data_IF_481093728366
#
_entry.id   IF_481093728366
#
_cell.length_a   1.000
_cell.length_b   1.000
_cell.length_c   1.000
_cell.angle_alpha   90.00
_cell.angle_beta   90.00
_cell.angle_gamma   90.00
#
_symmetry.space_group_name_H-M   'P 1'
#
loop_
_entity.id
_entity.type
_entity.pdbx_description
1 polymer ?
#
# COMPACT_ATOMS: atom_id res chain seq x y z
N UNK A 1 -64.94 36.99 -28.20
CA UNK A 1 -63.93 36.20 -28.34
C UNK A 1 -62.69 36.62 -27.64
N UNK A 2 -62.11 36.33 -26.09
CA UNK A 2 -61.40 36.92 -25.54
C UNK A 2 -60.37 35.75 -25.63
N UNK A 3 -59.26 35.80 -26.27
CA UNK A 3 -57.47 35.20 -26.77
C UNK A 3 -56.93 34.84 -25.11
N UNK A 4 -56.61 33.55 -25.38
CA UNK A 4 -55.93 33.81 -23.73
C UNK A 4 -54.58 33.52 -24.11
N UNK A 5 -53.67 34.36 -23.74
CA UNK A 5 -51.90 33.95 -23.63
C UNK A 5 -51.18 33.43 -22.58
N UNK A 6 -51.04 31.95 -22.98
CA UNK A 6 -50.09 31.17 -21.91
C UNK A 6 -48.81 31.54 -22.20
N UNK A 7 -48.56 31.86 -20.61
CA UNK A 7 -46.72 31.99 -20.56
C UNK A 7 -46.10 30.88 -20.26
N UNK A 8 -45.07 30.64 -21.87
CA UNK A 8 -44.19 29.52 -21.64
C UNK A 8 -43.01 29.56 -20.86
N UNK A 9 -42.83 28.87 -19.68
CA UNK A 9 -40.99 29.43 -18.62
C UNK A 9 -40.36 28.28 -19.40
N UNK A 10 -39.54 28.65 -20.13
CA UNK A 10 -37.89 28.47 -20.33
C UNK A 10 -37.24 28.22 -19.22
N UNK A 11 -37.10 26.76 -18.32
CA UNK A 11 -35.97 26.45 -17.46
C UNK A 11 -34.66 26.25 -18.26
N UNK A 12 -33.83 27.16 -18.07
CA UNK A 12 -32.32 26.64 -18.16
C UNK A 12 -31.72 25.81 -16.65
N UNK A 13 -31.82 24.28 -17.20
CA UNK A 13 -30.67 23.44 -17.08
C UNK A 13 -29.43 23.83 -17.07
N UNK A 14 -28.55 24.14 -15.87
CA UNK A 14 -27.31 24.19 -15.99
C UNK A 14 -26.74 22.91 -15.81
N UNK A 15 -26.39 22.77 -17.32
CA UNK A 15 -25.48 20.96 -16.78
C UNK A 15 -23.78 21.14 -16.50
N UNK A 16 -23.75 21.01 -15.01
CA UNK A 16 -22.49 21.05 -14.58
C UNK A 16 -22.07 20.05 -15.49
N UNK A 17 -20.75 20.26 -16.21
CA UNK A 17 -19.79 19.39 -16.88
C UNK A 17 -18.74 19.16 -16.23
N UNK A 18 -19.35 17.92 -15.66
CA UNK A 18 -17.90 16.45 -14.87
C UNK A 18 -17.28 16.69 -15.37
N UNK A 19 -15.98 17.03 -15.24
CA UNK A 19 -14.43 16.69 -15.46
C UNK A 19 -14.11 15.26 -15.30
N UNK A 20 -14.26 14.59 -16.32
CA UNK A 20 -13.51 12.70 -16.03
C UNK A 20 -12.16 13.10 -15.29
N UNK A 21 -12.67 12.12 -13.93
CA UNK A 21 -11.11 11.83 -12.90
C UNK A 21 -10.40 11.30 -14.21
N UNK A 22 -9.13 11.98 -14.19
CA UNK A 22 -8.04 11.21 -14.87
C UNK A 22 -7.85 10.51 -14.11
N UNK A 23 -7.48 9.04 -14.57
CA UNK A 23 -6.33 8.05 -13.37
C UNK A 23 -5.07 8.60 -13.65
N UNK A 24 -3.82 9.15 -12.40
CA UNK A 24 -2.94 9.21 -12.50
C UNK A 24 -2.54 8.57 -12.98
N UNK A 25 -1.14 9.10 -14.01
CA UNK A 25 -0.26 8.15 -15.26
C UNK A 25 0.60 7.73 -13.91
N UNK A 26 0.42 6.37 -13.46
CA UNK A 26 0.82 5.53 -12.43
C UNK A 26 2.40 4.68 -12.29
N UNK A 27 3.41 5.50 -13.67
CA UNK A 27 4.67 4.68 -14.56
C UNK A 27 5.57 5.27 -13.06
N UNK A 28 5.43 6.26 -12.20
CA UNK A 28 6.64 6.65 -11.43
C UNK A 28 6.89 5.76 -10.16
N UNK A 29 8.51 5.05 -9.58
CA UNK A 29 8.04 4.37 -8.91
C UNK A 29 7.79 4.90 -7.53
N UNK A 30 6.88 4.34 -6.24
CA UNK A 30 6.62 5.03 -4.80
C UNK A 30 6.87 3.97 -3.85
N UNK A 31 7.12 4.41 -3.07
CA UNK A 31 7.20 4.31 -1.64
C UNK A 31 5.73 3.52 -0.62
N UNK A 32 6.05 3.03 0.52
CA UNK A 32 5.10 2.57 1.15
C UNK A 32 5.27 2.96 2.22
N UNK A 33 4.42 2.99 3.03
CA UNK A 33 4.17 3.75 4.53
C UNK A 33 3.40 3.36 5.67
N UNK A 34 3.60 3.02 6.18
CA UNK A 34 2.71 2.44 7.78
C UNK A 34 2.47 3.45 8.66
N UNK A 35 1.39 3.62 9.10
CA UNK A 35 0.69 4.45 9.92
C UNK A 35 -0.17 3.50 11.27
N UNK A 36 0.05 4.13 12.06
CA UNK A 36 -0.92 2.81 13.16
C UNK A 36 -0.56 3.74 14.78
N UNK A 37 -1.04 3.23 15.29
CA UNK A 37 -0.86 3.77 17.34
C UNK A 37 0.58 3.43 17.31
N UNK A 38 1.33 4.84 17.57
CA UNK A 38 2.75 4.88 18.10
C UNK A 38 3.43 4.59 16.87
N UNK A 39 3.15 4.72 15.43
CA UNK A 39 3.57 4.60 14.01
C UNK A 39 3.30 5.42 13.49
N UNK A 40 4.08 6.55 12.91
CA UNK A 40 3.51 7.82 12.33
C UNK A 40 4.38 7.80 10.96
N UNK A 41 4.34 6.75 9.98
CA UNK A 41 4.95 6.51 8.89
C UNK A 41 6.70 5.83 8.28
N UNK A 42 6.28 5.34 9.39
CA UNK A 42 7.38 4.41 8.94
C UNK A 42 7.50 3.45 7.64
N UNK A 43 8.66 3.43 6.92
CA UNK A 43 9.13 2.64 5.45
C UNK A 43 8.58 1.47 5.87
N UNK A 44 8.49 0.47 4.57
CA UNK A 44 8.30 -0.64 4.23
C UNK A 44 9.69 -0.86 3.86
N UNK A 45 10.34 -1.94 4.31
CA UNK A 45 12.20 -2.65 3.57
C UNK A 45 11.75 -4.10 3.60
N UNK A 46 12.44 -4.51 2.76
CA UNK A 46 12.62 -6.03 2.51
C UNK A 46 13.88 -6.27 3.63
N UNK A 47 13.18 -7.58 4.10
CA UNK A 47 14.36 -8.03 4.74
C UNK A 47 14.68 -9.61 4.80
N UNK A 48 15.00 -10.27 4.31
CA UNK A 48 15.22 -11.79 4.19
C UNK A 48 13.63 -12.20 3.28
N UNK A 49 13.19 -11.71 2.49
CA UNK A 49 11.87 -12.13 1.35
C UNK A 49 11.12 -11.62 2.11
N UNK A 50 10.94 -10.90 3.48
CA UNK A 50 9.43 -10.49 4.28
C UNK A 50 9.57 -9.15 4.21
N UNK A 51 8.71 -8.53 4.10
CA UNK A 51 8.62 -6.94 4.85
C UNK A 51 8.30 -6.54 6.14
N UNK A 52 9.05 -5.95 6.45
CA UNK A 52 9.52 -5.09 7.76
C UNK A 52 8.74 -3.75 7.73
N UNK A 53 8.47 -3.28 8.91
CA UNK A 53 8.19 -1.76 8.57
C UNK A 53 9.22 -1.13 9.68
N UNK A 54 10.25 -0.12 9.45
CA UNK A 54 11.55 0.49 10.48
C UNK A 54 11.56 1.64 10.21
N UNK A 55 11.93 2.22 11.67
CA UNK A 55 12.77 3.47 12.05
C UNK A 55 13.70 3.48 11.24
N UNK A 56 14.12 3.95 10.01
CA UNK A 56 15.49 3.83 9.06
C UNK A 56 16.79 4.51 9.96
N UNK A 57 16.68 5.15 11.56
CA UNK A 57 18.07 5.37 12.61
C UNK A 57 18.02 3.75 13.24
N UNK A 58 16.83 2.94 12.65
CA UNK A 58 17.04 1.26 13.67
C UNK A 58 17.45 0.31 12.48
N UNK A 59 17.58 0.50 11.09
CA UNK A 59 17.95 -0.65 10.37
C UNK A 59 18.80 -1.00 10.41
N UNK A 60 19.39 -2.23 10.60
CA UNK A 60 20.61 -2.96 10.15
C UNK A 60 20.94 -3.34 8.53
N UNK A 61 21.82 -4.06 8.81
CA UNK A 61 22.78 -4.17 6.85
C UNK A 61 21.62 -5.39 6.34
N UNK A 62 20.87 -6.11 7.09
CA UNK A 62 20.11 -7.08 6.40
C UNK A 62 18.75 -6.28 5.82
N UNK A 63 18.57 -4.99 6.25
CA UNK A 63 17.20 -4.74 5.60
C UNK A 63 17.75 -3.44 4.43
N UNK A 64 17.01 -3.52 3.38
CA UNK A 64 16.79 -3.18 2.12
C UNK A 64 16.10 -1.79 2.10
N UNK A 65 15.99 -0.55 1.61
CA UNK A 65 15.01 0.03 1.53
C UNK A 65 14.32 -0.23 0.11
N UNK A 66 13.12 -0.37 -0.24
CA UNK A 66 12.27 -0.67 -1.65
C UNK A 66 11.58 0.32 -2.23
N UNK A 67 11.39 0.18 -3.34
CA UNK A 67 10.79 1.40 -3.80
C UNK A 67 9.50 0.09 -5.00
N UNK A 68 8.17 0.79 -5.04
CA UNK A 68 7.37 -0.04 -5.98
C UNK A 68 7.15 0.66 -7.03
N UNK A 69 6.66 -0.62 -8.40
CA UNK A 69 5.88 0.05 -9.78
C UNK A 69 4.82 -1.05 -9.89
N UNK A 70 4.01 -0.73 -10.61
CA UNK A 70 3.30 -1.60 -11.29
C UNK A 70 4.18 -2.36 -12.41
N UNK A 71 2.94 -3.45 -12.27
CA UNK A 71 3.51 -4.53 -13.02
C UNK A 71 3.20 -4.07 -14.48
N UNK A 72 4.00 -4.18 -15.72
CA UNK A 72 3.30 -4.24 -16.97
C UNK A 72 1.88 -4.92 -17.28
N UNK A 73 2.03 -5.84 -17.08
CA UNK A 73 0.98 -7.22 -17.41
C UNK A 73 -0.76 -6.92 -16.10
N UNK A 74 -0.12 -5.61 -15.02
CA UNK A 74 -1.49 -5.79 -14.21
C UNK A 74 -1.12 -4.61 -13.00
N UNK A 75 -2.08 -3.77 -12.75
CA UNK A 75 -1.98 -2.44 -12.01
C UNK A 75 -2.33 -3.15 -10.95
N UNK A 76 -2.58 -4.56 -10.47
CA UNK A 76 -2.87 -5.01 -9.23
C UNK A 76 -1.55 -6.01 -9.15
N UNK A 77 -0.93 -5.97 -9.47
CA UNK A 77 0.24 -6.25 -9.26
C UNK A 77 1.33 -5.55 -8.98
N UNK A 78 2.15 -5.76 -8.19
CA UNK A 78 2.90 -4.60 -7.60
C UNK A 78 4.81 -5.09 -7.78
N UNK A 79 5.81 -4.30 -8.32
CA UNK A 79 6.99 -4.84 -8.67
C UNK A 79 7.70 -4.42 -7.60
N UNK A 80 8.43 -4.95 -6.21
CA UNK A 80 9.35 -4.43 -5.62
C UNK A 80 10.68 -4.45 -6.06
N UNK A 81 11.59 -2.94 -5.94
CA UNK A 81 13.18 -3.20 -6.06
C UNK A 81 13.47 -2.46 -5.38
N UNK A 82 14.85 -2.48 -5.18
CA UNK A 82 15.79 -1.91 -4.31
C UNK A 82 16.07 -0.53 -4.72
N UNK A 83 15.60 0.35 -3.58
CA UNK A 83 15.69 1.72 -3.47
C UNK A 83 17.22 2.47 -3.59
N UNK A 84 18.24 1.43 -3.20
CA UNK A 84 19.53 1.82 -3.40
C UNK A 84 20.48 1.35 -4.50
N UNK A 85 21.49 2.29 -4.93
CA UNK A 85 23.05 1.66 -5.50
C UNK A 85 23.57 0.77 -4.88
N UNK A 86 23.44 0.09 -3.98
CA UNK A 86 24.38 -0.96 -3.15
C UNK A 86 24.34 -2.47 -4.06
N UNK A 87 24.85 -3.36 -3.76
CA UNK A 87 24.51 -4.80 -4.30
C UNK A 87 23.03 -4.93 -3.48
N UNK A 88 22.30 -5.38 -3.98
CA UNK A 88 20.86 -5.54 -3.44
C UNK A 88 20.99 -6.74 -3.55
N UNK A 89 20.12 -6.86 -1.97
CA UNK A 89 19.63 -8.87 -2.43
C UNK A 89 18.68 -9.62 -3.06
N UNK A 90 17.84 -8.56 -3.42
CA UNK A 90 17.13 -9.00 -5.07
C UNK A 90 17.04 -7.69 -6.39
N UNK A 91 16.55 -8.10 -7.01
CA UNK A 91 16.58 -7.44 -8.33
C UNK A 91 15.21 -6.54 -8.61
N UNK A 92 14.28 -7.85 -8.64
CA UNK A 92 12.81 -7.03 -8.42
C UNK A 92 12.24 -8.57 -8.09
N UNK A 93 11.35 -7.99 -7.20
CA UNK A 93 10.50 -8.93 -6.67
C UNK A 93 9.24 -8.59 -6.29
N UNK A 94 7.79 -9.85 -6.73
CA UNK A 94 6.43 -9.20 -6.23
C UNK A 94 6.16 -9.57 -5.12
N UNK A 95 5.40 -8.13 -4.54
CA UNK A 95 4.95 -8.02 -3.41
C UNK A 95 3.78 -8.69 -3.02
N UNK A 96 3.92 -10.08 -2.26
CA UNK A 96 2.99 -11.10 -2.25
C UNK A 96 1.90 -10.63 -0.58
N UNK A 97 0.94 -11.44 0.14
CA UNK A 97 0.43 -11.46 0.76
C UNK A 97 0.44 -13.01 0.60
N UNK A 98 1.30 -13.92 1.82
CA UNK A 98 1.73 -15.01 2.40
C UNK A 98 0.19 -15.76 2.67
N UNK A 99 0.00 -16.52 2.38
CA UNK A 99 -1.44 -17.54 2.94
C UNK A 99 -1.21 -18.29 3.52
N UNK A 100 -0.19 -18.73 4.48
CA UNK A 100 0.27 -19.80 5.06
C UNK A 100 -0.65 -20.42 6.20
N UNK A 101 -0.89 -21.58 6.68
CA UNK A 101 -1.38 -21.94 8.25
C UNK A 101 -1.32 -21.96 9.17
N UNK A 102 -0.10 -21.28 9.68
CA UNK A 102 1.22 -21.14 10.41
C UNK A 102 1.22 -19.82 11.09
N UNK A 103 0.34 -19.32 11.10
CA UNK A 103 0.15 -17.61 11.88
C UNK A 103 0.51 -16.65 12.19
N UNK A 104 1.66 -16.41 11.27
CA UNK A 104 2.18 -15.04 10.56
C UNK A 104 1.77 -14.15 10.08
N UNK A 105 0.99 -14.91 8.85
CA UNK A 105 0.77 -14.24 7.35
C UNK A 105 1.36 -12.67 7.15
N UNK A 106 2.83 -12.97 7.11
CA UNK A 106 3.46 -11.97 6.72
C UNK A 106 3.25 -11.23 5.30
N UNK A 107 3.38 -10.14 5.40
CA UNK A 107 3.52 -9.44 3.66
C UNK A 107 4.80 -9.68 3.30
N UNK A 108 5.15 -10.67 2.12
CA UNK A 108 6.35 -11.06 1.55
C UNK A 108 7.05 -10.52 0.29
N UNK A 109 8.20 -10.79 -0.12
CA UNK A 109 8.56 -10.40 -1.61
C UNK A 109 8.94 -12.08 -2.26
N UNK A 110 8.56 -12.07 -3.44
CA UNK A 110 9.12 -13.35 -4.23
C UNK A 110 9.09 -13.32 -5.28
N UNK A 111 9.87 -13.82 -6.06
CA UNK A 111 10.05 -13.95 -7.54
C UNK A 111 9.23 -14.38 -8.75
N UNK A 112 8.91 -14.10 -10.04
CA UNK A 112 7.94 -13.82 -10.79
C UNK A 112 7.41 -15.14 -10.41
N UNK A 113 8.19 -16.42 -10.85
CA UNK A 113 7.89 -17.60 -10.96
C UNK A 113 6.50 -18.38 -9.91
N UNK A 114 5.72 -18.98 -10.87
CA UNK A 114 4.31 -19.32 -9.85
C UNK A 114 5.06 -20.55 -9.00
N UNK A 115 6.23 -21.13 -9.13
CA UNK A 115 6.37 -21.62 -8.26
C UNK A 115 6.66 -21.25 -6.49
N UNK A 116 7.25 -19.84 -7.06
CA UNK A 116 7.64 -19.37 -5.76
C UNK A 116 6.90 -18.37 -5.69
N UNK A 117 5.69 -18.38 -6.36
CA UNK A 117 4.29 -17.62 -5.04
C UNK A 117 3.60 -18.73 -4.85
N UNK A 118 3.55 -20.09 -4.88
CA UNK A 118 3.14 -21.09 -4.23
C UNK A 118 2.62 -20.52 -2.84
N UNK A 119 1.00 -20.11 -2.70
CA UNK A 119 0.38 -20.31 -1.38
C UNK A 119 0.52 -18.75 -1.07
N UNK A 120 0.75 -17.87 -2.44
CA UNK A 120 0.51 -16.14 -2.07
C UNK A 120 -0.07 -15.59 -3.22
N UNK A 121 -0.66 -14.21 -2.68
CA UNK A 121 -1.65 -13.88 -3.20
C UNK A 121 -0.37 -12.34 -3.50
N UNK A 122 -0.47 -11.99 -5.06
CA UNK A 122 0.29 -10.98 -5.64
C UNK A 122 -0.37 -10.23 -6.62
N UNK A 123 -1.84 -10.32 -6.95
CA UNK A 123 -2.06 -10.10 -7.91
C UNK A 123 -3.64 -9.47 -7.64
N UNK A 124 -2.96 -8.45 -6.13
CA UNK A 124 -4.18 -8.33 -4.86
C UNK A 124 -4.29 -6.64 -4.90
N UNK A 125 -3.11 -5.96 -4.90
CA UNK A 125 -3.03 -5.14 -5.08
C UNK A 125 -3.85 -3.64 -5.29
N UNK A 126 -4.06 -2.55 -4.74
CA UNK A 126 -4.68 -1.16 -5.48
C UNK A 126 -4.92 0.32 -4.43
N UNK A 127 -4.15 1.01 -5.33
CA UNK A 127 -4.28 2.26 -4.40
C UNK A 127 -5.92 3.38 -4.41
N UNK A 128 -6.22 3.68 -3.45
CA UNK A 128 -7.41 4.06 -3.33
C UNK A 128 -6.69 5.94 -2.65
N UNK A 129 -6.54 6.77 -3.63
CA UNK A 129 -5.70 8.24 -3.56
C UNK A 129 -4.65 7.56 -2.97
N UNK A 130 -4.22 8.05 -1.54
CA UNK A 130 -2.31 7.54 -1.05
C UNK A 130 -2.56 6.20 -0.22
N UNK A 131 -4.01 5.60 -0.12
CA UNK A 131 -3.84 4.19 0.34
C UNK A 131 -4.15 3.24 -0.09
N UNK A 132 -2.94 2.56 0.36
CA UNK A 132 -2.45 0.97 -0.03
C UNK A 132 -3.97 0.09 0.70
N UNK A 133 -4.57 -0.47 -0.57
CA UNK A 133 -6.02 -1.51 -0.47
C UNK A 133 -5.35 -2.71 -0.83
N UNK A 134 -6.45 -3.77 -0.92
CA UNK A 134 -6.21 -4.78 -1.44
C UNK A 134 -7.54 -5.29 -2.04
N UNK A 135 -7.81 -5.72 -3.40
CA UNK A 135 -8.98 -6.18 -3.65
C UNK A 135 -9.71 -7.72 -3.03
N UNK A 136 -9.36 -7.81 -1.65
CA UNK A 136 -10.23 -8.97 -0.83
C UNK A 136 -10.72 -8.50 0.27
N UNK A 137 -11.55 -9.16 0.63
CA UNK A 137 -12.48 -8.69 1.52
C UNK A 137 -11.83 -8.75 2.77
N UNK A 138 -12.12 -7.59 3.58
CA UNK A 138 -12.15 -7.89 5.11
C UNK A 138 -10.53 -7.69 5.52
N UNK A 139 -9.11 -7.62 4.58
CA UNK A 139 -7.82 -7.46 4.87
C UNK A 139 -8.07 -6.13 5.68
N UNK A 140 -6.99 -7.10 7.36
CA UNK A 140 -6.40 -5.91 7.66
C UNK A 140 -4.84 -6.04 7.56
N UNK A 141 -3.67 -5.17 7.70
CA UNK A 141 -2.45 -4.87 7.78
C UNK A 141 -2.13 -4.71 9.74
N UNK A 142 -1.04 -5.46 10.31
CA UNK A 142 -0.66 -5.54 11.29
C UNK A 142 0.56 -5.15 11.65
N UNK A 143 1.31 -4.64 12.41
CA UNK A 143 2.85 -4.31 13.00
C UNK A 143 2.72 -5.36 14.49
N UNK A 144 3.51 -5.96 13.88
CA UNK A 144 4.63 -6.97 15.00
C UNK A 144 5.84 -7.08 15.46
N UNK A 145 5.96 -6.55 16.66
CA UNK A 145 7.42 -6.25 16.87
C UNK A 145 8.54 -7.51 16.98
N UNK A 146 9.72 -6.97 16.61
CA UNK A 146 10.66 -7.76 16.27
C UNK A 146 11.84 -8.34 17.66
N UNK A 147 11.55 -7.44 18.57
CA UNK A 147 12.43 -7.68 19.26
C UNK A 147 13.44 -6.80 19.13
N UNK A 148 13.66 -5.69 18.07
CA UNK A 148 14.20 -3.98 18.26
C UNK A 148 13.54 -2.94 18.32
N UNK A 149 13.31 -2.13 19.06
CA UNK A 149 12.19 -0.97 19.29
C UNK A 149 12.29 -0.30 17.74
N UNK A 150 11.24 -0.07 17.27
CA UNK A 150 11.30 0.50 16.10
C UNK A 150 11.22 -0.20 14.64
N UNK A 151 11.28 -1.51 14.50
CA UNK A 151 11.33 -2.68 14.16
C UNK A 151 10.48 -3.58 14.45
N UNK A 152 9.28 -3.51 13.16
CA UNK A 152 8.19 -4.75 12.89
C UNK A 152 8.03 -5.58 11.85
N UNK A 153 7.31 -6.43 12.30
CA UNK A 153 7.01 -7.13 10.85
C UNK A 153 5.63 -6.91 10.59
N UNK A 154 5.31 -6.71 9.21
CA UNK A 154 4.40 -6.34 8.42
C UNK A 154 3.49 -7.09 7.54
N UNK A 155 2.29 -7.41 8.39
CA UNK A 155 1.43 -9.15 8.88
C UNK A 155 0.44 -8.44 8.09
N UNK A 156 -0.71 -9.40 7.69
CA UNK A 156 -1.74 -9.20 7.30
C UNK A 156 -2.79 -10.38 7.52
N UNK A 157 -4.33 -10.00 7.58
CA UNK A 157 -5.51 -11.11 8.12
C UNK A 157 -6.65 -11.02 7.65
N UNK A 158 -7.39 -11.48 6.90
CA UNK A 158 -8.94 -11.49 6.49
C UNK A 158 -9.75 -11.89 7.92
N UNK A 159 -9.09 -12.29 9.12
CA UNK A 159 -9.86 -12.26 10.34
C UNK A 159 -10.52 -10.76 10.49
N UNK A 160 -11.72 -11.10 11.36
CA UNK A 160 -12.40 -10.03 11.88
C UNK A 160 -11.95 -9.98 13.37
N UNK A 161 -10.99 -11.00 14.14
CA UNK A 161 -10.49 -10.74 15.05
C UNK A 161 -9.46 -10.15 15.09
N UNK A 162 -9.14 -9.31 15.84
CA UNK A 162 -7.44 -8.08 15.65
C UNK A 162 -6.66 -9.64 16.31
N UNK A 163 -5.58 -9.30 15.55
CA UNK A 163 -3.99 -10.03 15.96
C UNK A 163 -3.27 -9.69 17.29
N UNK A 164 -3.47 -10.64 18.02
CA UNK A 164 -3.06 -10.52 19.41
C UNK A 164 -1.36 -9.93 19.20
N UNK A 165 -1.29 -9.08 20.20
CA UNK A 165 -0.08 -8.33 20.48
C UNK A 165 0.68 -7.68 18.72
N UNK A 166 -0.05 -7.43 18.46
CA UNK A 166 0.01 -6.37 17.43
C UNK A 166 -0.34 -4.73 17.19
N UNK A 167 -0.19 -4.28 16.18
CA UNK A 167 -0.96 -2.84 16.19
C UNK A 167 -1.16 -2.60 14.26
N UNK A 168 -2.91 -2.60 14.68
CA UNK A 168 -3.56 -2.20 13.58
C UNK A 168 -2.74 -1.04 12.79
N UNK A 169 -2.44 -1.63 11.31
CA UNK A 169 -1.61 -0.43 10.57
C UNK A 169 -3.05 0.03 9.31
N UNK A 170 -2.59 1.10 8.90
CA UNK A 170 -3.01 1.81 7.51
C UNK A 170 -1.93 2.00 6.97
N UNK A 171 -1.73 1.62 5.40
CA UNK A 171 -0.73 1.40 4.42
C UNK A 171 -0.76 2.71 3.63
N UNK A 172 0.01 3.63 3.14
CA UNK A 172 -0.29 4.65 2.22
C UNK A 172 1.22 4.81 1.58
N UNK A 173 0.93 5.35 0.56
CA UNK A 173 2.33 6.13 -0.58
C UNK A 173 2.73 7.83 -0.34
N UNK A 174 1.52 8.33 0.99
CA UNK A 174 2.36 9.52 1.28
C UNK A 174 3.27 9.06 2.64
N UNK A 175 4.70 9.93 2.30
CA UNK A 175 5.86 10.24 3.21
C UNK A 175 5.11 10.68 4.44
N UNK A 176 5.09 10.58 5.95
CA UNK A 176 4.82 11.62 6.96
C UNK A 176 5.04 12.87 6.91
N UNK A 177 4.37 13.83 7.61
CA UNK A 177 4.50 15.30 7.13
C UNK A 177 6.21 15.38 8.02
N UNK A 178 7.13 16.38 7.73
CA UNK A 178 8.11 16.65 8.19
C UNK A 178 7.83 18.10 8.99
N UNK A 179 7.12 18.55 10.22
CA UNK A 179 6.68 19.93 10.23
C UNK A 179 8.38 19.84 11.08
N UNK A 180 9.26 20.75 10.88
CA UNK A 180 9.74 21.43 11.59
C UNK A 180 9.29 22.79 11.70
N UNK A 181 8.14 23.16 12.51
CA UNK A 181 8.00 24.50 13.01
C UNK A 181 8.21 24.82 14.49
N UNK A 182 9.26 25.17 13.92
CA UNK A 182 10.35 26.17 15.41
C UNK A 182 11.41 26.38 14.71
N UNK A 183 11.57 27.73 14.19
CA UNK A 183 12.61 28.67 14.01
C UNK A 183 12.05 30.16 14.75
#
# INVERSE_FOLDING_TARGET
MRSLLLPLFLAFGIVCAANPLKARDTTAPFKIYAYGKGISGLPVFYKNGVAEIADTAKIDTSMTTVQFAYSTDSSNTWIASPDSTRSAPFSADVLCLNQDTASANPVSFSGSSDVQRSNKLSNVWSLYGSYVMVTLDKVNFYAKPTGTEGVYSLLWSTSAEAMTDTIPLTLRTTAPATVSVLS
#
